data_IF_965515986312
#
_entry.id   IF_965515986312
#
_cell.length_a   1.000
_cell.length_b   1.000
_cell.length_c   1.000
_cell.angle_alpha   90.00
_cell.angle_beta   90.00
_cell.angle_gamma   90.00
#
_symmetry.space_group_name_H-M   'P 1'
#
loop_
_entity.id
_entity.type
_entity.pdbx_description
1 polymer ?
#
# COMPACT_ATOMS: atom_id res chain seq x y z
N UNK A 1 -35.26 15.90 -12.74
CA UNK A 1 -33.31 15.73 -12.37
C UNK A 1 -33.50 14.47 -11.64
N UNK A 2 -32.83 13.56 -12.16
CA UNK A 2 -31.85 12.41 -11.58
C UNK A 2 -31.50 12.48 -10.29
N UNK A 3 -32.35 11.84 -9.54
CA UNK A 3 -32.01 11.34 -8.20
C UNK A 3 -30.33 11.05 -8.24
N UNK A 4 -29.35 12.11 -6.52
CA UNK A 4 -27.98 11.97 -7.30
C UNK A 4 -27.86 10.13 -6.67
N UNK A 5 -26.48 9.62 -6.91
CA UNK A 5 -26.13 8.58 -6.59
C UNK A 5 -25.58 8.67 -5.39
N UNK A 6 -25.78 7.71 -4.39
CA UNK A 6 -25.54 7.11 -3.19
C UNK A 6 -24.85 6.45 -3.36
N UNK A 7 -23.65 6.90 -3.03
CA UNK A 7 -22.54 5.96 -2.71
C UNK A 7 -21.69 5.79 -1.59
N UNK A 8 -21.21 4.56 -0.99
CA UNK A 8 -20.53 4.62 0.29
C UNK A 8 -18.69 4.28 -0.20
N UNK A 9 -17.79 5.02 0.26
CA UNK A 9 -16.46 4.10 -0.19
C UNK A 9 -15.87 4.21 1.16
N UNK A 10 -15.57 2.76 1.52
CA UNK A 10 -14.28 2.56 2.11
C UNK A 10 -13.15 2.29 2.21
N UNK A 11 -12.22 3.52 2.70
CA UNK A 11 -10.62 3.63 2.31
C UNK A 11 -9.39 3.12 2.99
N UNK A 12 -8.73 2.45 2.65
CA UNK A 12 -8.06 1.76 3.57
C UNK A 12 -6.32 2.77 2.98
N UNK A 13 -5.95 3.20 3.47
CA UNK A 13 -4.68 3.36 2.74
C UNK A 13 -3.71 3.06 3.34
N UNK A 14 -2.17 2.98 2.66
CA UNK A 14 -1.36 2.56 2.47
C UNK A 14 -0.51 2.62 3.56
N UNK A 15 0.75 2.10 3.64
CA UNK A 15 1.80 1.78 4.58
C UNK A 15 2.14 3.27 5.05
N UNK A 16 1.79 4.16 5.96
CA UNK A 16 1.56 5.56 6.43
C UNK A 16 0.96 5.85 7.77
N UNK A 17 2.08 6.31 8.31
CA UNK A 17 2.28 6.74 10.07
C UNK A 17 1.28 7.82 10.01
N UNK A 18 0.87 8.49 9.17
CA UNK A 18 -0.04 10.07 9.46
C UNK A 18 -1.10 9.98 9.59
N UNK A 19 -1.98 8.90 9.23
CA UNK A 19 -3.57 8.58 9.84
C UNK A 19 -4.25 10.11 8.83
N UNK A 20 -5.60 9.79 9.58
CA UNK A 20 -6.62 10.14 8.99
C UNK A 20 -6.50 11.76 8.74
N UNK A 21 -6.18 12.16 9.49
CA UNK A 21 -5.99 13.49 9.20
C UNK A 21 -5.03 14.49 8.12
N UNK A 22 -4.24 13.37 8.03
CA UNK A 22 -3.57 14.15 6.82
C UNK A 22 -4.32 13.56 5.30
N UNK A 23 -4.79 12.35 5.45
CA UNK A 23 -5.68 11.97 4.04
C UNK A 23 -6.93 12.59 4.05
N UNK A 24 -7.50 13.19 5.45
CA UNK A 24 -8.67 14.08 4.77
C UNK A 24 -8.59 15.48 4.28
N UNK A 25 -7.10 15.64 4.70
CA UNK A 25 -6.74 17.41 4.27
C UNK A 25 -6.60 17.23 2.84
N UNK A 26 -5.63 15.44 2.31
CA UNK A 26 -4.76 15.60 0.86
C UNK A 26 -6.51 15.63 -0.14
N UNK A 27 -7.22 14.28 0.67
CA UNK A 27 -8.67 14.15 -0.32
C UNK A 27 -9.70 15.42 -0.51
N UNK A 28 -9.50 16.49 0.34
CA UNK A 28 -10.03 18.05 0.14
C UNK A 28 -9.39 19.04 -0.86
N UNK A 29 -8.14 19.02 -0.78
CA UNK A 29 -7.08 19.81 -1.67
C UNK A 29 -7.15 19.22 -2.81
N UNK A 30 -7.07 18.07 -2.89
CA UNK A 30 -7.26 17.59 -4.61
C UNK A 30 -8.85 17.34 -5.40
N UNK A 31 -10.25 17.31 -4.41
CA UNK A 31 -11.24 17.49 -4.56
C UNK A 31 -10.97 19.10 -5.56
N UNK A 32 -10.57 20.23 -4.54
CA UNK A 32 -10.93 21.14 -5.02
C UNK A 32 -9.76 21.75 -6.76
N UNK A 33 -8.72 21.08 -6.79
CA UNK A 33 -8.00 20.91 -7.73
C UNK A 33 -8.94 20.09 -9.00
N UNK A 34 -9.30 19.13 -8.80
CA UNK A 34 -10.35 18.70 -10.09
C UNK A 34 -11.69 19.20 -10.64
N UNK A 35 -12.18 19.87 -9.26
CA UNK A 35 -13.31 20.50 -9.57
C UNK A 35 -12.66 21.74 -10.84
N UNK A 36 -11.55 22.25 -10.50
CA UNK A 36 -11.17 23.58 -11.10
C UNK A 36 -10.60 22.80 -12.77
N UNK A 37 -10.19 21.30 -12.56
CA UNK A 37 -9.73 20.89 -14.73
C UNK A 37 -10.85 20.70 -15.11
N UNK A 38 -11.84 19.95 -14.39
CA UNK A 38 -13.05 19.13 -14.87
C UNK A 38 -14.46 19.78 -15.23
N UNK A 39 -14.66 21.09 -14.33
CA UNK A 39 -15.84 21.95 -14.27
C UNK A 39 -17.11 20.93 -13.30
N UNK A 40 -16.47 20.16 -12.54
CA UNK A 40 -16.94 19.84 -11.85
C UNK A 40 -17.49 20.71 -10.38
N UNK A 41 -18.34 20.37 -9.29
CA UNK A 41 -18.20 21.21 -8.08
C UNK A 41 -18.10 19.68 -6.99
N UNK A 42 -16.59 19.52 -6.55
CA UNK A 42 -16.89 18.20 -5.03
C UNK A 42 -16.91 19.31 -3.95
N UNK A 43 -17.83 19.04 -3.21
CA UNK A 43 -17.81 20.05 -1.65
C UNK A 43 -17.55 18.71 -0.50
N UNK A 44 -16.13 18.80 0.16
CA UNK A 44 -15.81 17.57 1.18
C UNK A 44 -16.27 18.46 2.37
N UNK A 45 -16.98 17.66 2.97
CA UNK A 45 -17.82 17.88 4.70
C UNK A 45 -16.65 17.94 5.97
N UNK A 46 -16.53 18.19 6.58
CA UNK A 46 -16.64 18.02 8.20
C UNK A 46 -15.80 16.61 8.36
N UNK A 47 -14.45 15.68 8.93
CA UNK A 47 -14.54 14.78 9.43
C UNK A 47 -15.28 14.31 10.74
N UNK A 48 -15.80 13.37 10.77
CA UNK A 48 -16.50 12.81 12.23
C UNK A 48 -15.82 11.41 12.65
N UNK A 49 -15.79 11.08 13.70
CA UNK A 49 -15.36 9.64 14.25
C UNK A 49 -16.34 9.12 14.62
N UNK A 50 -16.48 7.90 13.95
CA UNK A 50 -17.41 7.19 14.22
C UNK A 50 -17.17 6.33 15.03
N UNK A 51 -15.75 5.21 15.55
CA UNK A 51 -15.30 4.64 16.11
C UNK A 51 -13.92 4.76 16.44
N UNK A 52 -12.80 3.86 16.86
CA UNK A 52 -11.43 3.98 17.36
C UNK A 52 -10.78 4.02 16.11
N UNK A 53 -11.37 3.26 15.01
CA UNK A 53 -10.49 2.88 13.49
C UNK A 53 -11.15 3.46 12.76
N UNK A 54 -12.36 3.82 12.75
CA UNK A 54 -13.28 4.43 11.47
C UNK A 54 -13.41 5.91 11.83
N UNK A 55 -13.14 6.46 10.82
CA UNK A 55 -13.68 8.13 10.44
C UNK A 55 -14.54 8.42 9.48
N UNK A 56 -15.17 9.40 9.41
CA UNK A 56 -16.33 9.47 8.35
C UNK A 56 -16.32 10.98 7.61
N UNK A 57 -16.39 11.60 6.53
CA UNK A 57 -17.17 12.15 5.98
C UNK A 57 -17.95 12.37 4.95
N UNK A 58 -18.77 13.38 4.72
CA UNK A 58 -19.70 13.31 3.46
C UNK A 58 -18.77 14.19 2.38
N UNK A 59 -19.10 13.87 1.30
CA UNK A 59 -18.81 14.60 -0.26
C UNK A 59 -19.99 14.62 -1.19
N UNK A 60 -20.07 16.07 -1.39
CA UNK A 60 -21.29 16.31 -2.85
C UNK A 60 -20.40 16.52 -3.89
N UNK A 61 -20.78 15.70 -4.97
CA UNK A 61 -20.51 15.82 -6.00
C UNK A 61 -21.15 16.30 -7.43
N UNK A 62 -20.96 17.21 -7.95
CA UNK A 62 -22.04 17.05 -8.87
C UNK A 62 -21.11 17.69 -10.47
N UNK A 63 -21.62 16.71 -11.82
CA UNK A 63 -20.89 17.16 -12.55
C UNK A 63 -22.13 17.66 -13.96
N UNK A 64 -21.42 17.81 -15.22
CA UNK A 64 -22.57 17.69 -16.44
C UNK A 64 -23.23 16.72 -16.61
N UNK A 65 -24.40 16.82 -16.36
CA UNK A 65 -25.51 14.67 -16.51
C UNK A 65 -25.16 14.35 -15.35
N UNK A 66 -24.95 14.66 -14.32
CA UNK A 66 -25.11 13.74 -12.61
C UNK A 66 -24.71 14.42 -11.67
N UNK A 67 -24.43 13.79 -10.30
CA UNK A 67 -24.64 14.04 -8.78
C UNK A 67 -24.53 12.85 -8.49
N UNK A 68 -23.39 13.00 -6.94
CA UNK A 68 -23.37 12.12 -6.00
C UNK A 68 -23.14 12.22 -4.57
N UNK A 69 -23.77 12.13 -4.30
CA UNK A 69 -23.34 12.04 -2.32
C UNK A 69 -23.16 10.39 -1.99
N UNK A 70 -21.68 11.17 -1.48
CA UNK A 70 -21.00 9.98 -1.01
C UNK A 70 -20.54 9.98 0.74
N UNK A 71 -21.02 8.88 0.67
CA UNK A 71 -20.13 8.72 2.38
C UNK A 71 -19.03 8.11 2.39
N UNK A 72 -17.93 8.82 2.53
CA UNK A 72 -16.22 8.29 2.79
C UNK A 72 -16.20 8.03 4.05
N UNK A 73 -15.39 6.64 4.18
CA UNK A 73 -15.25 6.13 5.31
C UNK A 73 -13.77 5.44 5.56
N UNK A 74 -12.87 6.13 6.18
CA UNK A 74 -11.49 5.57 6.39
C UNK A 74 -11.56 4.83 7.57
N UNK A 75 -11.27 3.63 6.88
CA UNK A 75 -10.59 2.77 7.83
C UNK A 75 -9.07 2.40 8.39
N UNK A 76 -8.79 3.09 9.74
CA UNK A 76 -7.35 3.48 10.20
C UNK A 76 -7.16 2.36 10.40
N UNK A 77 -5.62 1.74 10.55
CA UNK A 77 -4.57 1.22 11.02
C UNK A 77 -3.03 1.22 11.04
N UNK A 78 -3.41 2.75 11.13
CA UNK A 78 -1.78 3.55 11.08
C UNK A 78 -1.20 3.12 12.79
N UNK A 79 -2.03 2.83 13.67
CA UNK A 79 -1.30 2.40 14.86
C UNK A 79 -0.82 1.02 15.19
N UNK A 80 -1.21 0.55 13.68
CA UNK A 80 -0.20 -0.69 13.86
C UNK A 80 1.34 -0.30 12.63
N UNK A 81 0.56 -0.12 11.55
CA UNK A 81 2.00 1.28 10.74
C UNK A 81 3.06 1.68 11.95
N UNK A 82 2.49 2.66 13.13
CA UNK A 82 3.55 2.82 14.20
C UNK A 82 4.42 2.13 14.59
N UNK A 83 3.62 0.93 15.37
CA UNK A 83 4.16 0.36 15.88
C UNK A 83 5.53 -0.75 15.07
N UNK A 84 5.03 -1.52 14.08
CA UNK A 84 5.77 -1.73 13.22
C UNK A 84 6.74 -0.93 12.50
N UNK A 85 6.81 0.46 12.68
CA UNK A 85 7.82 1.18 12.06
C UNK A 85 8.81 1.37 12.48
N UNK A 86 9.81 1.01 12.00
CA UNK A 86 11.49 0.84 12.22
C UNK A 86 12.15 2.33 12.07
N UNK A 87 12.63 2.83 12.56
CA UNK A 87 13.23 4.23 12.84
C UNK A 87 14.73 4.35 12.52
N UNK A 88 15.56 3.43 13.52
CA UNK A 88 16.62 3.61 13.55
C UNK A 88 17.56 2.53 12.15
N UNK A 89 17.86 3.56 11.32
CA UNK A 89 18.71 3.31 9.92
C UNK A 89 19.43 1.46 9.78
N UNK A 90 20.10 1.87 11.06
CA UNK A 90 21.09 0.50 11.22
C UNK A 90 20.22 -1.29 11.39
N UNK A 91 19.28 -0.90 12.20
CA UNK A 91 18.50 -2.03 12.48
C UNK A 91 17.56 -2.22 10.88
N UNK A 92 17.13 -0.93 10.14
CA UNK A 92 16.43 -0.93 9.08
C UNK A 92 17.09 -1.81 7.54
N UNK A 93 18.15 -1.36 7.78
CA UNK A 93 19.26 -2.23 6.82
C UNK A 93 19.45 -3.49 7.21
N UNK A 94 19.77 -4.00 8.47
CA UNK A 94 19.95 -5.24 8.71
C UNK A 94 18.73 -5.99 8.81
N UNK A 95 17.63 -5.72 8.94
CA UNK A 95 16.00 -6.26 8.75
C UNK A 95 16.17 -6.30 7.68
N UNK A 96 15.93 -5.53 6.36
CA UNK A 96 16.10 -5.31 4.66
C UNK A 96 16.55 -6.81 4.46
N UNK A 97 18.08 -6.81 4.58
CA UNK A 97 19.13 -7.96 3.97
C UNK A 97 18.56 -9.14 4.65
N UNK A 98 18.29 -9.63 6.19
CA UNK A 98 17.74 -10.99 5.95
C UNK A 98 16.47 -11.21 5.10
N UNK A 99 15.27 -10.15 5.63
CA UNK A 99 14.11 -10.49 4.69
C UNK A 99 14.41 -10.66 3.02
N UNK A 100 15.43 -9.54 2.54
CA UNK A 100 15.46 -9.76 1.03
C UNK A 100 16.37 -11.31 1.03
N UNK A 101 17.06 -11.40 1.65
CA UNK A 101 17.86 -13.22 1.54
C UNK A 101 16.72 -14.30 1.90
N UNK A 102 15.81 -13.84 2.60
CA UNK A 102 14.76 -14.47 2.37
C UNK A 102 13.84 -14.88 1.31
N UNK A 103 13.98 -13.76 0.95
CA UNK A 103 12.64 -13.58 -0.39
C UNK A 103 13.25 -13.80 -1.72
N UNK A 104 14.38 -13.75 -1.89
CA UNK A 104 15.68 -14.66 -2.87
C UNK A 104 15.53 -15.81 -2.68
N UNK A 105 16.04 -16.53 -1.72
CA UNK A 105 16.08 -17.87 -1.24
C UNK A 105 14.44 -18.99 -1.39
N UNK A 106 13.35 -18.19 -1.13
CA UNK A 106 12.31 -18.89 -1.55
C UNK A 106 11.87 -18.88 -3.00
N UNK A 107 12.75 -18.16 -3.63
CA UNK A 107 12.20 -18.25 -5.13
C UNK A 107 11.23 -16.78 -5.46
N UNK A 108 11.27 -15.87 -4.62
CA UNK A 108 10.00 -14.93 -4.97
C UNK A 108 10.52 -14.08 -5.19
N UNK A 109 11.82 -13.65 -5.22
CA UNK A 109 13.12 -12.80 -6.28
C UNK A 109 13.12 -12.90 -7.53
N UNK A 110 13.34 -14.24 -8.09
CA UNK A 110 13.07 -14.83 -9.16
C UNK A 110 11.78 -13.66 -10.36
N UNK A 111 10.56 -14.40 -9.31
CA UNK A 111 9.37 -14.43 -10.13
C UNK A 111 9.28 -12.84 -10.35
N UNK A 112 9.59 -11.87 -9.08
CA UNK A 112 9.76 -10.41 -8.89
C UNK A 112 10.15 -10.10 -9.97
N UNK A 113 11.53 -10.31 -10.52
CA UNK A 113 11.51 -10.05 -11.91
C UNK A 113 11.25 -10.11 -13.10
N UNK A 114 10.13 -11.14 -13.17
CA UNK A 114 9.35 -11.99 -14.17
C UNK A 114 8.55 -10.55 -14.44
N UNK A 115 7.76 -9.85 -12.99
CA UNK A 115 6.62 -9.22 -13.03
C UNK A 115 7.26 -7.86 -13.66
N UNK A 116 8.06 -6.94 -13.48
CA UNK A 116 8.38 -5.52 -13.63
C UNK A 116 9.75 -5.11 -13.60
N UNK A 117 9.55 -4.71 -13.86
CA UNK A 117 11.34 -3.99 -14.26
C UNK A 117 11.16 -2.94 -12.62
N UNK A 118 10.04 -2.20 -12.98
CA UNK A 118 9.97 -0.96 -11.67
C UNK A 118 10.24 -1.57 -10.32
N UNK A 119 8.81 -2.60 -10.30
CA UNK A 119 9.59 -2.99 -8.76
C UNK A 119 10.45 -4.05 -7.96
N UNK A 120 10.83 -4.65 -9.19
CA UNK A 120 12.59 -5.13 -9.47
C UNK A 120 14.10 -4.23 -8.78
N UNK A 121 13.44 -2.83 -9.83
CA UNK A 121 14.52 -1.87 -8.86
C UNK A 121 14.38 -1.88 -8.19
N UNK A 122 13.26 -0.92 -7.40
CA UNK A 122 12.61 -1.03 -6.01
C UNK A 122 13.18 -1.43 -5.16
N UNK A 123 13.05 -3.54 -5.37
CA UNK A 123 13.66 -4.32 -4.35
C UNK A 123 15.04 -3.89 -4.36
N UNK A 124 15.85 -3.50 -5.30
CA UNK A 124 17.04 -3.51 -5.50
C UNK A 124 18.03 -2.33 -4.61
N UNK A 125 17.47 -1.50 -5.25
CA UNK A 125 18.17 0.08 -4.80
C UNK A 125 18.38 0.27 -3.47
N UNK A 126 17.87 -0.39 -2.05
CA UNK A 126 18.32 -0.04 -0.94
C UNK A 126 19.81 -0.90 -0.74
N UNK A 127 19.84 -2.23 -1.40
CA UNK A 127 21.32 -2.73 -1.58
C UNK A 127 22.29 -1.92 -2.03
N UNK A 128 21.94 -1.81 -3.44
CA UNK A 128 22.68 -0.46 -4.08
C UNK A 128 23.15 0.61 -3.65
N UNK A 129 22.13 1.58 -2.68
CA UNK A 129 22.19 2.63 -2.06
C UNK A 129 23.63 2.10 -0.69
N UNK A 130 23.71 0.87 -0.23
CA UNK A 130 24.67 0.77 0.95
C UNK A 130 25.95 -0.09 0.22
N UNK A 131 26.14 -0.72 -0.64
CA UNK A 131 26.56 -1.60 -0.57
C UNK A 131 27.74 -0.84 -2.03
N UNK A 132 27.29 0.27 -2.96
CA UNK A 132 27.92 0.29 -3.92
C UNK A 132 29.26 0.68 -4.02
N UNK A 133 28.28 2.69 -2.91
CA UNK A 133 29.68 3.47 -2.58
C UNK A 133 30.83 2.58 -1.67
N UNK A 134 30.84 1.79 -0.69
CA UNK A 134 31.64 0.77 -0.16
C UNK A 134 31.94 -0.04 -0.57
N UNK A 135 31.78 -0.24 -1.40
CA UNK A 135 32.36 -1.42 -2.81
C UNK A 135 33.59 -0.37 -3.39
N UNK A 136 33.10 0.75 -3.78
CA UNK A 136 33.84 1.70 -4.42
C UNK A 136 34.92 1.81 -3.78
N UNK A 137 34.59 2.58 -1.99
CA UNK A 137 35.58 2.80 -1.18
C UNK A 137 36.61 1.41 -1.18
N UNK A 138 36.08 0.15 -0.80
CA UNK A 138 37.47 -0.84 -0.61
C UNK A 138 37.83 -0.76 -2.12
N UNK A 139 37.90 -0.35 -3.27
CA UNK A 139 38.58 -0.85 -4.47
C UNK A 139 39.56 0.84 -4.14
N UNK A 140 39.49 1.44 -4.17
CA UNK A 140 39.97 2.84 -4.09
C UNK A 140 40.77 2.43 -2.94
N UNK A 141 40.65 1.72 -1.22
CA UNK A 141 41.69 1.66 -0.58
C UNK A 141 42.20 0.28 -0.95
N UNK A 142 42.24 -0.69 -1.72
CA UNK A 142 43.43 -1.43 -2.14
C UNK A 142 44.23 -1.01 -3.22
N UNK A 143 43.64 -0.24 -4.06
CA UNK A 143 44.72 0.62 -4.96
C UNK A 143 45.77 1.37 -4.38
N UNK A 144 45.21 2.73 -4.02
CA UNK A 144 45.92 3.49 -3.24
C UNK A 144 45.92 3.87 -1.51
N UNK A 145 45.86 2.64 -0.93
CA UNK A 145 46.56 2.08 0.31
C UNK A 145 45.51 2.99 1.56
N UNK A 146 45.78 2.78 2.76
CA UNK A 146 44.89 3.32 3.80
C UNK A 146 44.89 5.02 3.41
N UNK A 147 45.77 5.69 2.89
CA UNK A 147 45.63 7.00 3.26
C UNK A 147 44.40 7.67 2.06
N UNK A 148 44.49 7.13 0.84
CA UNK A 148 43.32 7.27 -0.15
C UNK A 148 42.30 5.93 0.56
N UNK A 149 42.22 5.07 1.09
CA UNK A 149 40.77 4.28 1.32
C UNK A 149 40.14 5.10 2.42
N UNK A 150 40.87 5.78 3.72
CA UNK A 150 40.25 6.06 4.49
C UNK A 150 38.73 7.55 3.95
N UNK A 151 39.97 8.14 3.12
CA UNK A 151 38.47 9.59 2.68
C UNK A 151 37.49 8.70 1.88
N UNK A 152 37.85 8.04 0.50
CA UNK A 152 37.08 7.09 0.21
C UNK A 152 36.00 6.37 1.14
N UNK A 153 36.22 6.04 1.92
CA UNK A 153 35.41 5.08 2.94
C UNK A 153 34.26 6.37 3.51
N UNK A 154 34.93 7.37 4.18
CA UNK A 154 33.91 8.60 4.51
C UNK A 154 32.87 9.03 3.88
N UNK A 155 33.51 9.07 2.33
CA UNK A 155 32.70 9.81 1.41
C UNK A 155 31.54 8.45 0.93
N UNK A 156 32.06 7.56 1.12
CA UNK A 156 30.85 6.60 1.30
C UNK A 156 29.62 6.23 2.02
N UNK A 157 30.39 6.57 3.31
CA UNK A 157 28.69 6.33 4.46
C UNK A 157 28.81 7.71 4.03
N UNK A 158 29.61 8.54 3.52
CA UNK A 158 28.53 10.15 3.70
C UNK A 158 27.45 9.79 2.89
N UNK A 159 27.88 9.78 0.97
CA UNK A 159 26.89 9.59 0.10
C UNK A 159 25.40 8.37 0.32
N UNK A 160 25.86 7.53 0.83
CA UNK A 160 24.61 6.31 1.41
C UNK A 160 24.03 6.97 2.22
N UNK A 161 24.05 7.24 3.36
CA UNK A 161 23.69 8.28 4.40
C UNK A 161 22.52 8.89 3.43
N UNK A 162 23.11 10.19 2.65
CA UNK A 162 22.41 11.30 1.97
C UNK A 162 20.97 10.65 0.85
N UNK A 163 21.92 10.20 -0.01
CA UNK A 163 20.71 8.77 -0.84
C UNK A 163 20.08 8.21 -0.33
N UNK A 164 20.17 7.25 0.83
CA UNK A 164 19.04 6.76 1.61
C UNK A 164 18.29 8.31 2.53
N UNK A 165 18.51 9.16 2.64
CA UNK A 165 17.57 10.22 2.74
C UNK A 165 16.64 10.56 1.67
N UNK A 166 17.07 11.11 0.32
CA UNK A 166 16.27 11.65 -0.39
C UNK A 166 15.38 10.57 -1.14
N UNK A 167 16.18 9.07 -0.94
CA UNK A 167 15.01 7.62 -1.38
C UNK A 167 14.22 7.40 -0.65
N UNK A 168 13.88 8.03 0.51
CA UNK A 168 12.92 7.73 1.75
C UNK A 168 13.30 6.31 2.00
N UNK A 169 14.59 5.54 1.92
CA UNK A 169 15.08 4.00 2.38
C UNK A 169 14.42 3.58 3.33
N UNK A 170 13.77 4.26 4.89
CA UNK A 170 13.74 3.61 5.72
C UNK A 170 11.79 3.57 5.29
N UNK A 171 11.34 4.48 5.40
CA UNK A 171 9.93 4.08 4.53
C UNK A 171 10.14 2.74 3.65
N UNK A 172 10.67 2.79 2.43
CA UNK A 172 10.42 1.74 1.62
C UNK A 172 11.00 0.19 1.94
N UNK A 173 12.12 0.36 3.12
CA UNK A 173 12.49 -0.95 4.22
C UNK A 173 11.36 -1.28 5.00
N UNK A 174 10.44 -0.47 5.53
CA UNK A 174 9.47 -0.90 6.30
C UNK A 174 8.16 -1.53 5.78
N UNK A 175 7.90 -1.24 4.78
CA UNK A 175 6.90 -1.64 3.62
C UNK A 175 7.28 -3.21 3.41
N UNK A 176 8.77 -3.42 2.63
CA UNK A 176 9.53 -4.16 2.19
C UNK A 176 9.22 -5.80 3.78
N UNK A 177 9.50 -5.20 4.60
CA UNK A 177 9.86 -5.71 6.54
C UNK A 177 7.86 -6.08 6.15
N UNK A 178 7.59 -5.78 6.10
CA UNK A 178 5.98 -5.98 6.63
C UNK A 178 5.56 -6.63 5.63
N UNK A 179 5.35 -6.66 4.14
CA UNK A 179 5.10 -7.48 2.95
C UNK A 179 6.05 -8.53 3.35
N UNK A 180 7.17 -8.81 3.45
CA UNK A 180 7.77 -10.38 3.96
C UNK A 180 7.41 -11.01 4.89
N UNK A 181 7.06 -10.06 6.21
CA UNK A 181 6.31 -10.79 7.59
C UNK A 181 4.90 -11.30 7.40
N UNK A 182 4.12 -10.63 6.55
CA UNK A 182 2.91 -11.28 6.29
C UNK A 182 3.08 -12.00 5.48
N UNK A 183 3.55 -12.10 3.99
CA UNK A 183 3.88 -13.02 3.47
C UNK A 183 4.41 -14.76 3.85
N UNK A 184 4.98 -14.53 5.26
CA UNK A 184 5.62 -15.58 6.10
C UNK A 184 4.54 -16.32 6.34
N UNK A 185 3.45 -15.33 7.81
CA UNK A 185 2.59 -16.67 8.15
C UNK A 185 1.39 -15.02 8.62
N UNK A 186 0.22 -15.08 8.41
CA UNK A 186 -1.02 -14.49 9.30
C UNK A 186 -0.40 -13.85 10.02
N UNK A 187 -0.27 -12.11 10.46
CA UNK A 187 -0.13 -11.27 11.71
C UNK A 187 -1.33 -10.91 12.37
N UNK A 188 -0.86 -11.59 13.48
CA UNK A 188 -2.62 -11.13 14.48
C UNK A 188 -3.36 -10.13 14.70
N UNK A 189 -2.08 -9.06 15.16
CA UNK A 189 -2.49 -7.76 14.72
C UNK A 189 -3.04 -7.74 13.63
N UNK A 190 -3.01 -7.89 12.50
CA UNK A 190 -3.33 -7.45 11.50
C UNK A 190 -4.75 -7.59 10.68
N UNK A 191 -4.86 -9.39 11.13
CA UNK A 191 -6.06 -10.28 10.95
C UNK A 191 -7.05 -9.94 11.76
N UNK A 192 -6.80 -9.24 13.00
CA UNK A 192 -7.60 -8.59 14.03
C UNK A 192 -8.44 -7.54 13.41
N UNK A 193 -7.30 -6.67 13.24
CA UNK A 193 -8.34 -5.46 12.29
C UNK A 193 -8.44 -5.56 11.14
N UNK A 194 -8.49 -7.12 9.90
CA UNK A 194 -8.99 -6.94 8.80
C UNK A 194 -10.60 -7.28 9.12
N UNK A 195 -10.70 -8.46 10.31
CA UNK A 195 -12.12 -8.74 10.72
C UNK A 195 -13.01 -7.83 11.12
N UNK A 196 -12.57 -6.84 12.10
CA UNK A 196 -12.90 -5.59 12.62
C UNK A 196 -13.42 -4.57 11.15
N UNK A 197 -12.54 -4.31 9.68
CA UNK A 197 -12.80 -3.76 9.21
C UNK A 197 -14.29 -4.59 8.26
N UNK A 198 -14.02 -5.74 7.86
CA UNK A 198 -14.91 -6.87 7.40
C UNK A 198 -16.62 -6.09 8.25
N UNK A 199 -16.86 -6.35 9.35
CA UNK A 199 -17.76 -6.36 10.29
C UNK A 199 -18.25 -4.83 10.05
N UNK A 200 -17.48 -4.04 10.46
CA UNK A 200 -18.05 -2.27 10.14
C UNK A 200 -18.29 -2.13 8.68
N UNK A 201 -18.23 -2.87 7.83
CA UNK A 201 -18.15 -2.70 6.15
C UNK A 201 -19.75 -3.23 5.88
N UNK A 202 -19.63 -4.44 6.70
CA UNK A 202 -21.27 -5.55 6.19
C UNK A 202 -22.49 -4.93 7.08
N UNK A 203 -22.06 -4.36 8.48
CA UNK A 203 -22.56 -3.84 9.41
C UNK A 203 -23.12 -2.54 8.46
N UNK A 204 -22.62 -1.67 8.31
CA UNK A 204 -23.07 -0.35 7.41
C UNK A 204 -23.50 -0.89 6.32
N UNK A 205 -23.30 -1.77 5.35
CA UNK A 205 -24.10 -1.92 4.20
C UNK A 205 -25.51 -2.67 4.99
N UNK A 206 -26.03 -3.21 5.95
CA UNK A 206 -26.85 -3.49 6.44
C UNK A 206 -28.15 -2.37 7.04
N UNK A 207 -27.09 -1.69 7.72
CA UNK A 207 -27.73 -0.71 8.66
C UNK A 207 -28.24 0.66 7.49
N UNK A 208 -27.53 1.04 6.61
CA UNK A 208 -27.81 1.92 5.45
C UNK A 208 -27.74 1.59 4.08
N UNK A 209 -28.35 0.77 3.53
CA UNK A 209 -28.12 0.21 2.04
C UNK A 209 -28.20 1.97 1.26
N UNK A 210 -26.98 1.73 0.17
CA UNK A 210 -26.77 2.73 -0.85
C UNK A 210 -26.47 2.03 -1.97
N UNK A 211 -26.76 2.67 -3.03
CA UNK A 211 -26.53 2.43 -4.66
C UNK A 211 -25.00 1.51 -5.15
N UNK A 212 -24.47 1.98 -4.35
CA UNK A 212 -23.22 1.47 -4.57
C UNK A 212 -21.73 1.12 -3.45
N UNK A 213 -21.25 0.15 -2.82
CA UNK A 213 -20.42 0.37 -1.72
C UNK A 213 -19.11 -0.14 -2.10
N UNK A 214 -17.96 0.95 -2.29
CA UNK A 214 -16.71 0.64 -2.45
C UNK A 214 -15.84 -0.09 -1.70
N UNK A 215 -14.93 -1.12 -1.63
CA UNK A 215 -13.90 -0.79 -0.99
C UNK A 215 -12.37 -0.44 -1.82
N UNK A 216 -11.87 0.95 -1.22
CA UNK A 216 -10.87 1.29 -2.19
C UNK A 216 -9.64 0.94 -1.48
N UNK A 217 -8.44 0.24 -1.75
CA UNK A 217 -6.75 0.20 -0.94
C UNK A 217 -5.93 0.98 -1.95
N UNK A 218 -5.22 1.20 -1.20
CA UNK A 218 -4.25 2.05 -1.72
C UNK A 218 -2.56 1.49 -1.63
N UNK A 219 -2.09 1.21 -2.59
CA UNK A 219 -0.59 0.58 -1.92
C UNK A 219 -0.64 -0.50 -1.50
N UNK A 220 -0.11 -0.86 0.16
CA UNK A 220 -0.34 -1.92 0.96
C UNK A 220 -1.59 -1.79 1.14
N UNK A 221 -2.16 -1.01 1.63
CA UNK A 221 -3.79 -1.68 1.49
C UNK A 221 -4.58 -1.48 0.71
N UNK A 222 -4.50 -1.97 -0.62
CA UNK A 222 -4.35 -2.65 -1.83
C UNK A 222 -4.73 -4.45 -1.30
N UNK A 223 -3.70 -4.42 -0.21
CA UNK A 223 -3.40 -5.81 -0.45
C UNK A 223 -5.03 -6.60 1.14
N UNK A 224 -4.71 -4.85 2.16
CA UNK A 224 -5.57 -5.11 2.84
C UNK A 224 -7.14 -5.32 2.39
N UNK A 225 -7.04 -4.51 1.34
CA UNK A 225 -8.54 -4.83 0.74
C UNK A 225 -8.66 -5.66 0.30
N UNK A 226 -7.98 -6.28 -0.57
CA UNK A 226 -8.42 -8.11 -1.01
C UNK A 226 -8.59 -8.69 -0.17
N UNK A 227 -7.97 -9.06 1.28
CA UNK A 227 -8.49 -9.70 2.47
C UNK A 227 -9.44 -9.69 2.91
N UNK A 228 -9.93 -7.69 2.85
CA UNK A 228 -11.55 -7.13 3.47
C UNK A 228 -12.50 -7.61 2.53
N UNK A 229 -12.20 -7.77 1.61
CA UNK A 229 -13.02 -8.55 0.25
C UNK A 229 -13.62 -9.47 0.17
N UNK A 230 -12.12 -10.84 0.05
CA UNK A 230 -12.49 -12.14 0.96
C UNK A 230 -13.37 -12.73 1.97
N UNK A 231 -13.46 -11.35 2.58
CA UNK A 231 -14.25 -11.78 4.25
C UNK A 231 -15.27 -11.35 3.94
N UNK A 232 -15.61 -10.23 3.23
CA UNK A 232 -17.02 -9.37 2.82
C UNK A 232 -17.82 -10.48 1.77
N UNK A 233 -17.23 -10.89 1.04
CA UNK A 233 -17.68 -11.87 0.16
C UNK A 233 -18.33 -13.74 1.61
N UNK A 234 -17.34 -13.95 1.83
CA UNK A 234 -17.74 -14.97 2.99
C UNK A 234 -19.17 -14.61 3.76
N UNK A 235 -19.09 -13.48 3.81
CA UNK A 235 -20.58 -12.81 4.55
C UNK A 235 -21.98 -12.26 3.78
N UNK A 236 -21.35 -12.75 2.50
CA UNK A 236 -22.40 -12.26 1.63
C UNK A 236 -22.69 -10.81 1.19
N UNK A 237 -21.53 -9.92 1.69
CA UNK A 237 -21.85 -8.54 1.81
C UNK A 237 -21.69 -8.42 0.06
N UNK A 238 -22.05 -7.31 -0.62
CA UNK A 238 -22.17 -6.89 -1.88
C UNK A 238 -21.15 -6.28 -1.71
N UNK A 239 -20.04 -5.91 -2.14
CA UNK A 239 -19.06 -4.36 -2.20
C UNK A 239 -18.15 -4.62 -3.88
N UNK A 240 -17.77 -4.08 -4.43
CA UNK A 240 -17.02 -3.45 -5.37
C UNK A 240 -15.30 -3.21 -4.87
N UNK A 241 -14.62 -3.60 -5.46
CA UNK A 241 -13.27 -3.50 -5.09
C UNK A 241 -12.45 -2.41 -6.04
N UNK A 242 -11.28 -1.73 -5.89
CA UNK A 242 -11.17 -0.78 -5.74
C UNK A 242 -9.39 -0.57 -5.41
N UNK A 243 -8.12 -1.12 -6.19
CA UNK A 243 -6.90 -1.16 -5.95
C UNK A 243 -6.33 0.08 -6.94
N UNK A 244 -5.49 0.71 -6.06
CA UNK A 244 -4.58 1.86 -6.57
C UNK A 244 -3.14 1.71 -6.28
N UNK A 245 -2.77 1.11 -7.04
CA UNK A 245 -1.08 1.22 -7.18
C UNK A 245 -0.63 0.20 -6.36
N UNK A 246 -1.41 -1.01 -6.28
CA UNK A 246 -1.28 -2.34 -5.56
C UNK A 246 0.31 -3.19 -5.58
N UNK A 247 0.79 -3.60 -4.48
CA UNK A 247 2.46 -4.53 -4.92
C UNK A 247 1.60 -5.93 -4.28
N UNK A 248 0.44 -6.32 -4.71
CA UNK A 248 -0.21 -7.96 -4.55
C UNK A 248 1.20 -8.59 -5.04
N UNK A 249 2.12 -8.47 -5.73
CA UNK A 249 3.24 -9.63 -6.04
C UNK A 249 3.98 -9.92 -5.06
N UNK A 250 4.18 -8.68 -4.36
CA UNK A 250 5.64 -8.87 -3.18
C UNK A 250 4.81 -9.85 -1.57
N UNK A 251 3.85 -9.84 -1.93
CA UNK A 251 2.96 -11.01 -1.13
C UNK A 251 2.83 -12.23 -1.72
N UNK A 252 1.94 -12.15 -2.51
CA UNK A 252 1.27 -13.57 -3.43
C UNK A 252 2.25 -14.49 -4.02
N UNK A 253 3.76 -13.90 -4.31
CA UNK A 253 4.82 -14.66 -4.92
C UNK A 253 5.27 -15.60 -4.35
N UNK A 254 4.79 -14.71 -2.69
CA UNK A 254 5.79 -16.01 -1.76
C UNK A 254 5.23 -17.46 -1.24
N UNK A 255 6.26 -18.64 -1.45
CA UNK A 255 5.20 -19.74 -1.58
C UNK A 255 4.45 -20.07 -0.02
N UNK A 256 5.26 -19.65 0.90
CA UNK A 256 4.70 -19.38 2.26
C UNK A 256 2.77 -18.40 2.74
N UNK A 257 2.63 -17.23 1.46
CA UNK A 257 1.53 -16.68 2.02
C UNK A 257 0.27 -17.34 1.70
N UNK A 258 0.16 -18.67 2.13
CA UNK A 258 -0.93 -19.39 1.50
C UNK A 258 -2.82 -18.92 2.21
N UNK A 259 -1.86 -18.02 3.10
CA UNK A 259 -3.43 -17.00 3.49
C UNK A 259 -3.85 -16.03 2.40
N UNK A 260 -3.06 -15.39 2.21
CA UNK A 260 -2.98 -14.53 1.22
C UNK A 260 -3.50 -14.68 -0.39
N UNK A 261 -3.03 -16.27 -0.86
CA UNK A 261 -3.76 -16.34 -1.85
C UNK A 261 -4.98 -17.33 -1.54
N UNK A 262 -5.50 -17.67 -0.96
CA UNK A 262 -6.25 -18.17 -0.64
C UNK A 262 -7.54 -17.18 -0.42
N UNK A 263 -7.45 -16.03 -0.33
CA UNK A 263 -7.89 -14.72 -0.58
C UNK A 263 -8.45 -14.05 -1.89
N UNK A 264 -6.65 -14.32 -1.80
CA UNK A 264 -7.29 -13.67 -3.92
C UNK A 264 -8.21 -15.07 -4.80
N UNK A 265 -7.62 -16.11 -4.55
CA UNK A 265 -8.68 -17.40 -5.19
C UNK A 265 -10.03 -17.36 -4.51
N UNK A 266 -10.36 -16.92 -3.62
CA UNK A 266 -11.74 -16.38 -3.29
C UNK A 266 -12.73 -15.29 -4.32
N UNK A 267 -11.48 -14.53 -4.50
CA UNK A 267 -11.75 -13.22 -5.44
C UNK A 267 -12.01 -13.70 -6.87
N UNK A 268 -10.88 -14.61 -7.08
CA UNK A 268 -11.22 -14.70 -8.28
C UNK A 268 -12.73 -15.92 -8.93
N UNK A 269 -12.75 -16.63 -7.37
CA UNK A 269 -14.09 -17.67 -7.66
C UNK A 269 -15.24 -16.69 -7.74
N UNK A 270 -15.01 -15.59 -8.02
CA UNK A 270 -16.36 -14.61 -7.55
C UNK A 270 -16.86 -14.02 -8.54
N UNK A 271 -17.55 -14.12 -9.51
CA UNK A 271 -17.73 -13.97 -10.86
C UNK A 271 -18.85 -12.84 -11.06
N UNK A 272 -19.53 -12.40 -10.15
CA UNK A 272 -20.16 -10.98 -9.73
C UNK A 272 -19.45 -9.93 -9.33
N UNK A 273 -18.42 -10.27 -8.63
CA UNK A 273 -17.27 -9.08 -8.38
C UNK A 273 -17.16 -8.29 -9.24
N UNK A 274 -16.69 -6.91 -9.00
CA UNK A 274 -16.26 -5.46 -9.87
C UNK A 274 -14.92 -6.01 -9.04
N UNK A 275 -14.13 -5.83 -9.50
CA UNK A 275 -13.12 -5.67 -9.36
C UNK A 275 -12.35 -4.95 -10.27
N UNK A 276 -11.79 -3.15 -10.34
CA UNK A 276 -10.85 -2.37 -10.83
C UNK A 276 -9.61 -1.90 -10.18
N UNK A 277 -8.65 -2.83 -11.05
CA UNK A 277 -7.15 -2.43 -10.63
C UNK A 277 -6.70 -1.07 -11.46
N UNK A 278 -6.04 0.13 -10.32
CA UNK A 278 -5.85 0.98 -11.05
C UNK A 278 -3.92 0.90 -10.89
N UNK A 279 -3.07 1.04 -11.94
CA UNK A 279 -1.71 1.38 -11.56
C UNK A 279 -1.26 1.78 -12.27
N UNK A 280 -0.07 2.63 -12.19
CA UNK A 280 0.90 3.64 -13.00
C UNK A 280 2.31 3.34 -13.67
N UNK A 281 2.33 3.53 -14.92
CA UNK A 281 4.16 2.61 -15.46
C UNK A 281 4.91 3.67 -14.81
N UNK A 282 4.38 4.50 -13.92
CA UNK A 282 5.93 5.86 -13.78
C UNK A 282 5.79 5.74 -12.29
N UNK A 283 5.05 4.83 -11.63
CA UNK A 283 5.31 4.26 -10.15
C UNK A 283 5.97 3.21 -10.03
N UNK A 284 7.51 3.18 -10.01
CA UNK A 284 8.57 2.01 -9.27
C UNK A 284 7.83 0.99 -8.43
N UNK A 285 6.95 1.83 -7.28
CA UNK A 285 6.59 0.30 -6.89
C UNK A 285 4.79 -0.43 -7.41
N UNK A 286 4.45 0.22 -8.01
CA UNK A 286 3.07 -0.42 -8.21
C UNK A 286 3.58 -1.72 -9.43
N UNK A 287 2.53 -2.02 -9.38
CA UNK A 287 2.89 -3.82 -10.67
C UNK A 287 1.99 -3.69 -11.71
N UNK A 288 1.90 -2.31 -12.56
CA UNK A 288 1.52 -2.25 -13.91
C UNK A 288 1.69 -2.85 -14.72
N UNK A 289 0.45 -3.58 -15.49
CA UNK A 289 0.33 -4.60 -16.38
C UNK A 289 0.13 -5.97 -15.84
N UNK A 290 0.60 -6.27 -14.51
CA UNK A 290 0.47 -7.27 -13.88
C UNK A 290 -0.86 -7.63 -13.60
N UNK A 291 -1.71 -8.66 -13.15
CA UNK A 291 -2.76 -9.17 -13.19
C UNK A 291 -2.78 -9.84 -11.78
N UNK A 292 -3.85 -8.51 -10.84
CA UNK A 292 -3.56 -9.56 -9.01
C UNK A 292 -3.56 -10.66 -9.49
N UNK A 293 -4.18 -11.44 -10.12
CA UNK A 293 -5.25 -13.09 -9.61
C UNK A 293 -3.98 -14.07 -10.35
N UNK A 294 -3.39 -13.21 -10.76
CA UNK A 294 -1.82 -14.55 -11.39
C UNK A 294 -1.05 -14.52 -10.97
N UNK A 295 -0.64 -14.53 -9.75
CA UNK A 295 0.05 -14.53 -8.78
C UNK A 295 0.52 -15.99 -7.67
#
# INVERSE_FOLDING_TARGET
>A
MTQPLRRRVHFIAGFDPRGVIHYHRLFRDEAAKQSKLNGSTIVTGPRKRLNSAVHRWDVAAQWPGGAANVDCRFQSWDDIVRVRWQPNRARCILRYLADFTRYVFCGAFMKLACCGKGPFYAAVVPLAICAVPLLLAAVIGLMGGWLAGAPAAALAVWTSHELSRRCKLVWLVNIYSLCCAWGRAPLPDLEQRLNAMAEDIAEAARADPCDETLVVGHSVGALLAISVMARLLEQGTQAKLVTLGGCVPFVGLMPTATHFRRDLAALAAAPELAWLDVASLSDGLSFARVDPLAV
#
